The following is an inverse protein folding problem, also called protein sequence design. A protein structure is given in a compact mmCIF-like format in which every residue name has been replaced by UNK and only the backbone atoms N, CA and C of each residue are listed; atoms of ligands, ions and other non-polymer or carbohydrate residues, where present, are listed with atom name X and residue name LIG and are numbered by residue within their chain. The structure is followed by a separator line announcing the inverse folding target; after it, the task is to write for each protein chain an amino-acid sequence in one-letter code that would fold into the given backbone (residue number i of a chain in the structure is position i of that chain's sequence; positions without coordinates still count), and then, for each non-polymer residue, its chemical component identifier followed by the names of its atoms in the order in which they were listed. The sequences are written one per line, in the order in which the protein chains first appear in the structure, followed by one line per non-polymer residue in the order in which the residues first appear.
data_IF_363070047959
#
_entry.id   IF_363070047959
#
_cell.length_a   1.000
_cell.length_b   1.000
_cell.length_c   1.000
_cell.angle_alpha   90.00
_cell.angle_beta   90.00
_cell.angle_gamma   90.00
#
_symmetry.space_group_name_H-M   'P 1'
#
loop_
_entity.id
_entity.type
_entity.pdbx_description
1 polymer ?
#
# COMPACT_ATOMS: atom_id res chain seq x y z
N UNK A 1 -12.23 -0.48 -3.22
CA UNK A 1 -12.81 0.02 -4.38
C UNK A 1 -12.27 1.73 -4.30
N UNK A 2 -11.39 2.45 -5.33
CA UNK A 2 -11.41 3.67 -4.89
C UNK A 2 -12.55 4.82 -4.39
N UNK A 3 -13.70 4.13 -4.66
CA UNK A 3 -15.11 5.16 -5.04
C UNK A 3 -15.67 5.00 -3.62
N UNK A 4 -15.23 4.45 -2.55
CA UNK A 4 -15.93 4.02 -1.13
C UNK A 4 -14.94 5.22 -0.40
N UNK A 5 -14.10 5.64 -0.42
CA UNK A 5 -13.27 6.90 0.04
C UNK A 5 -13.98 8.34 0.03
N UNK A 6 -14.29 9.17 0.60
CA UNK A 6 -15.15 10.18 0.86
C UNK A 6 -13.88 11.23 -0.06
N UNK A 7 -12.31 10.72 0.31
CA UNK A 7 -11.24 12.17 0.02
C UNK A 7 -11.54 11.57 -1.62
N UNK A 8 -11.26 10.90 -2.31
CA UNK A 8 -11.66 10.31 -3.77
C UNK A 8 -12.79 11.09 -4.33
N UNK A 9 -14.21 10.84 -3.51
CA UNK A 9 -15.37 11.81 -4.01
C UNK A 9 -15.53 13.19 -4.10
N UNK A 10 -15.08 13.59 -2.86
CA UNK A 10 -14.73 14.94 -3.02
C UNK A 10 -13.83 15.42 -3.75
N UNK A 11 -12.45 14.64 -4.27
CA UNK A 11 -11.61 15.18 -5.16
C UNK A 11 -12.08 14.92 -6.91
N UNK A 12 -13.05 14.07 -7.26
CA UNK A 12 -13.91 13.91 -8.34
C UNK A 12 -15.17 14.63 -8.56
N UNK A 13 -15.63 15.17 -7.55
CA UNK A 13 -16.35 16.39 -7.36
C UNK A 13 -16.00 17.54 -7.78
N UNK A 14 -14.75 17.90 -7.19
CA UNK A 14 -14.25 18.91 -7.03
C UNK A 14 -13.30 19.45 -8.76
N UNK A 15 -13.04 18.24 -9.41
CA UNK A 15 -12.35 18.45 -11.02
C UNK A 15 -13.61 18.12 -11.57
N UNK A 16 -14.55 17.54 -11.37
CA UNK A 16 -15.72 18.08 -12.49
C UNK A 16 -16.70 19.63 -12.39
N UNK A 17 -16.36 20.47 -11.08
CA UNK A 17 -16.39 21.34 -11.00
C UNK A 17 -15.89 22.40 -12.11
N UNK A 18 -14.26 21.76 -11.62
CA UNK A 18 -13.28 22.92 -11.94
C UNK A 18 -13.51 22.63 -13.79
N UNK A 19 -13.88 21.30 -14.37
CA UNK A 19 -14.05 21.32 -15.52
C UNK A 19 -15.10 22.02 -16.49
N UNK A 20 -16.01 21.76 -15.82
CA UNK A 20 -17.38 22.67 -16.00
C UNK A 20 -17.49 23.92 -16.29
N UNK A 21 -16.66 24.66 -15.01
CA UNK A 21 -16.40 26.30 -14.80
C UNK A 21 -15.41 26.39 -15.90
N UNK A 22 -14.66 25.68 -16.55
CA UNK A 22 -13.60 26.37 -17.21
C UNK A 22 -13.86 25.74 -19.00
N UNK A 23 -14.73 25.29 -19.28
CA UNK A 23 -15.37 24.60 -20.62
C UNK A 23 -16.72 24.87 -20.73
N UNK A 24 -17.46 25.48 -20.13
CA UNK A 24 -19.05 25.79 -20.48
C UNK A 24 -18.86 26.87 -20.97
N UNK A 25 -18.54 26.92 -22.40
CA UNK A 25 -18.94 27.81 -23.37
C UNK A 25 -19.98 27.84 -24.07
N UNK A 26 -20.79 28.68 -24.62
CA UNK A 26 -22.18 28.45 -25.19
C UNK A 26 -21.86 27.92 -26.70
N UNK A 27 -20.46 28.11 -27.33
CA UNK A 27 -20.26 27.16 -28.36
C UNK A 27 -19.80 25.69 -28.69
N UNK A 28 -20.20 25.11 -27.68
CA UNK A 28 -19.20 23.81 -27.41
C UNK A 28 -20.65 22.96 -27.47
N UNK A 29 -21.17 22.23 -28.32
CA UNK A 29 -21.44 21.05 -28.08
C UNK A 29 -21.37 20.03 -26.23
N UNK A 30 -23.09 20.25 -25.91
CA UNK A 30 -22.57 19.04 -24.68
C UNK A 30 -22.44 18.13 -25.13
N UNK A 31 -22.66 17.17 -26.23
CA UNK A 31 -21.93 15.82 -26.60
C UNK A 31 -20.23 15.99 -26.32
N UNK A 32 -19.86 17.33 -26.93
CA UNK A 32 -18.60 17.38 -27.13
C UNK A 32 -17.73 17.92 -25.42
N UNK A 33 -18.59 18.12 -24.92
CA UNK A 33 -18.31 18.53 -23.31
C UNK A 33 -18.50 17.34 -22.72
N UNK A 34 -19.55 15.97 -22.32
CA UNK A 34 -19.46 15.11 -21.91
C UNK A 34 -18.43 14.34 -22.27
N UNK A 35 -17.87 13.93 -23.41
CA UNK A 35 -17.13 13.19 -24.24
C UNK A 35 -15.64 13.79 -23.71
N UNK A 36 -15.02 14.79 -23.60
CA UNK A 36 -14.10 15.64 -23.12
C UNK A 36 -13.75 15.38 -21.88
N UNK A 37 -15.22 15.82 -20.73
CA UNK A 37 -14.99 15.43 -19.25
C UNK A 37 -14.71 13.83 -18.89
N UNK A 38 -15.12 12.67 -19.70
CA UNK A 38 -14.92 11.68 -19.50
C UNK A 38 -13.51 11.29 -19.69
N UNK A 39 -12.82 11.67 -20.59
CA UNK A 39 -11.96 11.31 -20.65
C UNK A 39 -10.85 12.25 -20.13
N UNK A 40 -11.02 13.11 -19.55
CA UNK A 40 -10.09 14.31 -18.63
C UNK A 40 -10.15 13.32 -16.89
N UNK A 41 -11.30 12.66 -16.81
CA UNK A 41 -11.90 11.98 -15.52
C UNK A 41 -10.98 10.65 -15.36
N UNK A 42 -10.63 9.83 -16.54
CA UNK A 42 -10.00 8.95 -16.66
C UNK A 42 -8.58 9.31 -16.47
N UNK A 43 -8.14 10.08 -16.61
CA UNK A 43 -6.55 10.72 -16.54
C UNK A 43 -6.33 10.68 -15.19
N UNK A 44 -7.19 11.80 -14.92
CA UNK A 44 -7.53 12.21 -13.28
C UNK A 44 -7.30 10.59 -12.50
N UNK A 45 -8.43 10.15 -12.51
CA UNK A 45 -8.08 8.69 -11.77
C UNK A 45 -7.18 8.28 -11.74
N UNK A 46 -6.28 7.96 -13.25
CA UNK A 46 -5.05 6.92 -13.16
C UNK A 46 -3.97 7.63 -12.58
N UNK A 47 -4.13 9.22 -12.58
CA UNK A 47 -2.82 9.66 -12.03
C UNK A 47 -3.29 9.42 -10.78
N UNK A 48 -4.57 9.51 -9.63
CA UNK A 48 -4.59 9.72 -8.02
C UNK A 48 -4.35 8.09 -7.51
N UNK A 49 -4.55 7.18 -8.12
CA UNK A 49 -4.08 5.83 -8.21
C UNK A 49 -2.88 5.47 -8.02
N UNK A 50 -2.16 6.14 -9.49
CA UNK A 50 -0.73 6.08 -9.28
C UNK A 50 -0.40 6.54 -8.62
N UNK A 51 -0.24 7.53 -7.65
CA UNK A 51 0.26 8.41 -6.80
C UNK A 51 -0.02 7.48 -5.44
N UNK A 52 -1.62 7.35 -5.12
CA UNK A 52 -1.52 6.81 -4.29
C UNK A 52 -0.90 4.91 -3.49
N UNK A 53 -1.16 4.65 -5.10
CA UNK A 53 0.16 3.10 -5.08
C UNK A 53 1.45 3.69 -4.65
N UNK A 54 2.20 4.76 -5.25
CA UNK A 54 3.39 4.82 -4.72
C UNK A 54 3.18 5.42 -3.45
N UNK A 55 2.54 6.21 -2.51
CA UNK A 55 2.66 6.38 -1.24
C UNK A 55 2.54 5.51 -0.61
N UNK A 56 1.74 4.39 -0.63
CA UNK A 56 1.28 3.01 -0.23
C UNK A 56 3.17 2.24 -0.30
N UNK A 57 3.63 2.04 -1.17
CA UNK A 57 4.82 1.38 -1.47
C UNK A 57 5.94 2.52 -1.07
N UNK A 58 5.63 3.46 -0.76
CA UNK A 58 6.89 4.20 0.25
C UNK A 58 6.92 3.96 1.46
N UNK A 59 5.93 3.94 1.89
CA UNK A 59 5.33 3.66 3.05
C UNK A 59 5.99 2.33 4.14
N UNK A 60 5.40 1.59 3.06
CA UNK A 60 5.49 0.08 3.26
C UNK A 60 7.19 0.07 3.53
N UNK A 61 7.72 0.59 2.03
CA UNK A 61 9.75 0.32 2.58
C UNK A 61 10.08 1.34 3.53
N UNK A 62 9.60 2.47 4.08
CA UNK A 62 10.08 3.49 5.53
C UNK A 62 9.71 2.20 6.46
N UNK A 63 8.83 1.46 6.71
CA UNK A 63 8.61 0.98 7.82
C UNK A 63 9.27 -0.10 7.82
N UNK A 64 9.64 -1.16 6.50
CA UNK A 64 10.53 -2.41 7.05
C UNK A 64 12.23 -1.93 7.06
N UNK A 65 12.55 -0.47 6.69
CA UNK A 65 13.87 0.36 7.36
C UNK A 65 13.97 0.30 9.01
N UNK A 66 12.84 0.72 9.15
CA UNK A 66 12.89 1.17 10.57
C UNK A 66 13.04 0.25 11.35
N UNK A 67 12.41 -0.94 10.84
CA UNK A 67 12.16 -2.35 11.56
C UNK A 67 13.77 -2.65 11.90
N UNK A 68 14.80 -2.73 10.37
CA UNK A 68 15.78 -3.43 10.11
C UNK A 68 16.96 -2.28 10.92
N UNK A 69 16.70 -0.64 11.24
CA UNK A 69 17.28 -0.03 11.82
C UNK A 69 17.31 -0.76 13.46
N UNK A 70 15.97 -0.67 14.20
CA UNK A 70 15.96 -1.31 15.32
C UNK A 70 16.73 -2.70 15.14
N UNK A 71 16.62 -3.92 14.57
CA UNK A 71 17.16 -4.98 15.08
C UNK A 71 18.21 -4.85 14.48
N UNK A 72 19.31 -4.01 14.04
CA UNK A 72 20.45 -3.73 14.08
C UNK A 72 21.20 -2.75 15.33
N UNK A 73 20.07 -2.38 16.36
CA UNK A 73 20.96 -2.33 17.35
C UNK A 73 21.31 -3.21 18.41
N UNK A 74 22.54 -3.14 18.53
CA UNK A 74 23.25 -4.56 19.39
C UNK A 74 22.63 -4.39 20.69
N UNK A 75 22.22 -5.03 21.65
CA UNK A 75 21.77 -5.25 22.71
C UNK A 75 22.13 -4.59 23.40
N UNK A 76 22.39 -3.44 24.56
CA UNK A 76 23.32 -2.75 25.00
C UNK A 76 22.57 -2.89 26.72
N UNK A 77 22.51 -4.23 26.71
CA UNK A 77 21.81 -4.64 28.14
C UNK A 77 23.16 -5.14 28.38
N UNK A 78 23.98 -4.83 29.86
CA UNK A 78 24.56 -5.07 30.47
C UNK A 78 24.30 -5.49 31.40
N UNK A 79 23.58 -6.88 31.69
CA UNK A 79 23.34 -7.72 32.65
C UNK A 79 23.68 -9.11 32.32
N UNK A 80 24.87 -9.40 33.22
CA UNK A 80 25.34 -11.19 33.39
C UNK A 80 23.86 -11.84 34.02
N UNK A 81 23.46 -12.40 33.16
CA UNK A 81 22.85 -13.71 33.44
C UNK A 81 22.42 -14.13 32.02
N UNK A 82 23.39 -14.96 31.06
CA UNK A 82 22.13 -15.82 30.08
C UNK A 82 21.61 -16.52 29.89
N UNK A 83 20.32 -15.77 29.51
CA UNK A 83 19.32 -16.40 29.09
C UNK A 83 18.89 -16.20 27.36
N UNK A 84 19.35 -17.11 27.15
CA UNK A 84 19.42 -17.10 25.36
C UNK A 84 17.85 -16.79 24.93
N UNK A 85 17.50 -15.61 24.60
CA UNK A 85 16.21 -15.36 23.70
C UNK A 85 16.95 -15.14 22.08
N UNK A 86 16.65 -16.13 22.03
CA UNK A 86 17.00 -16.34 20.36
C UNK A 86 16.22 -15.39 19.45
N UNK A 87 17.18 -14.31 19.21
CA UNK A 87 16.90 -13.84 17.95
C UNK A 87 15.68 -14.46 16.88
N UNK A 88 14.49 -13.77 16.53
CA UNK A 88 13.67 -13.70 15.93
C UNK A 88 14.18 -12.64 14.59
N UNK A 89 14.98 -13.34 13.58
CA UNK A 89 14.33 -12.61 12.61
C UNK A 89 13.86 -12.95 11.32
N UNK A 90 13.13 -12.57 10.68
CA UNK A 90 12.94 -12.57 9.83
C UNK A 90 12.88 -14.12 8.29
N UNK A 91 13.04 -14.45 9.11
CA UNK A 91 13.74 -16.15 8.41
C UNK A 91 12.66 -16.78 8.43
N UNK A 92 11.06 -16.72 9.30
CA UNK A 92 10.46 -18.04 9.35
C UNK A 92 9.71 -18.43 8.29
N UNK A 93 9.60 -17.83 6.99
CA UNK A 93 9.08 -17.87 5.81
C UNK A 93 9.38 -18.85 4.73
N UNK A 94 11.00 -18.56 4.84
CA UNK A 94 11.91 -19.56 4.22
C UNK A 94 12.17 -20.68 4.82
N UNK A 95 12.20 -21.05 6.13
CA UNK A 95 12.53 -22.25 6.71
C UNK A 95 10.93 -22.95 7.40
N UNK A 96 10.29 -21.96 7.36
CA UNK A 96 8.90 -23.54 7.41
C UNK A 96 8.60 -24.15 5.72
N UNK A 97 8.81 -23.41 4.81
CA UNK A 97 8.86 -24.06 3.68
C UNK A 97 9.59 -25.24 3.22
N UNK A 98 10.90 -25.21 4.14
CA UNK A 98 11.58 -26.00 3.54
C UNK A 98 11.74 -27.36 4.65
N UNK A 99 10.85 -27.12 5.92
CA UNK A 99 10.57 -27.96 7.13
C UNK A 99 9.18 -28.64 6.51
N UNK A 100 8.22 -28.23 6.02
CA UNK A 100 6.78 -28.88 5.92
C UNK A 100 6.98 -30.10 5.74
N UNK A 101 8.12 -30.78 4.98
CA UNK A 101 8.21 -32.55 4.29
C UNK A 101 8.26 -33.18 5.60
N UNK A 102 9.37 -32.56 7.01
CA UNK A 102 9.12 -33.46 7.82
C UNK A 102 8.49 -33.56 8.93
N UNK A 103 7.50 -32.27 9.07
CA UNK A 103 6.80 -32.99 10.32
C UNK A 103 5.04 -33.22 9.91
N UNK A 104 5.14 -34.29 8.15
CA UNK A 104 4.02 -35.18 8.09
C UNK A 104 4.22 -36.48 8.86
N UNK A 105 5.51 -36.56 9.45
CA UNK A 105 5.86 -38.23 10.14
C UNK A 105 5.65 -38.21 11.74
N UNK A 106 5.12 -37.41 12.54
CA UNK A 106 4.67 -37.35 13.68
C UNK A 106 3.00 -37.08 13.32
N UNK A 107 1.97 -37.79 12.73
CA UNK A 107 0.83 -38.28 13.65
C UNK A 107 0.78 -38.73 14.76
N UNK A 108 -0.39 -38.97 16.12
CA UNK A 108 -0.58 -39.27 16.82
C UNK A 108 -0.91 -40.48 17.19
N UNK A 109 -0.28 -41.94 17.43
CA UNK A 109 -0.71 -43.01 17.35
C UNK A 109 -1.23 -43.12 18.45
N UNK A 110 -2.11 -43.94 18.38
CA UNK A 110 -3.26 -44.14 19.52
C UNK A 110 -3.50 -45.30 20.24
#
# INVERSE_FOLDING_TARGET
LLLTYSSFKKFIADQIDFFLETNSTSDVSNTTIWESLKAYLRGQIISYAAHKKKERSKRSTELIQQIADIDKRPDVGDHGNCIKSTSFPYLSLKLCLAYWPKLSQFGPDH
#
